data_IF_286420472137
#
_entry.id   IF_286420472137
#
_cell.length_a   1.000
_cell.length_b   1.000
_cell.length_c   1.000
_cell.angle_alpha   90.00
_cell.angle_beta   90.00
_cell.angle_gamma   90.00
#
_symmetry.space_group_name_H-M   'P 1'
#
loop_
_entity.id
_entity.type
_entity.pdbx_description
1 polymer ?
#
# COMPACT_ATOMS: atom_id res chain seq x y z
N UNK A 1 70.46 30.12 0.69
CA UNK A 1 70.57 29.15 1.34
C UNK A 1 68.62 29.06 2.05
N UNK A 2 67.97 27.98 1.61
CA UNK A 2 67.53 27.32 2.45
C UNK A 2 66.04 26.53 1.51
N UNK A 3 65.89 25.23 1.96
CA UNK A 3 65.68 24.01 0.81
C UNK A 3 64.17 24.09 1.02
N UNK A 4 63.46 23.84 -0.41
CA UNK A 4 62.03 23.41 -0.95
C UNK A 4 62.10 21.78 -0.43
N UNK A 5 61.15 21.80 0.61
CA UNK A 5 60.85 20.47 1.00
C UNK A 5 59.84 19.70 0.16
N UNK A 6 59.80 19.06 -1.18
CA UNK A 6 59.03 18.59 -1.69
C UNK A 6 58.41 17.45 -1.13
N UNK A 7 56.45 17.52 -0.84
CA UNK A 7 56.25 16.48 -0.23
C UNK A 7 54.77 15.49 -1.67
N UNK A 8 55.40 14.79 -2.45
CA UNK A 8 55.13 13.66 -2.98
C UNK A 8 53.80 13.55 -2.34
N UNK A 9 52.15 13.97 -3.07
CA UNK A 9 50.93 13.64 -3.34
C UNK A 9 51.39 12.21 -3.92
N UNK A 10 51.63 10.94 -3.28
CA UNK A 10 51.27 9.60 -3.83
C UNK A 10 49.75 9.54 -4.54
N UNK A 11 49.54 9.53 -5.54
CA UNK A 11 48.28 9.17 -5.93
C UNK A 11 47.65 7.54 -6.12
N UNK A 12 47.03 7.95 -5.04
CA UNK A 12 46.36 6.62 -4.95
C UNK A 12 45.36 6.05 -5.79
N UNK A 13 46.03 4.80 -6.73
CA UNK A 13 45.72 4.25 -7.82
C UNK A 13 44.48 3.44 -7.56
N UNK A 14 43.48 3.83 -7.74
CA UNK A 14 41.81 3.41 -8.15
C UNK A 14 42.03 1.91 -8.72
N UNK A 15 42.02 1.14 -8.24
CA UNK A 15 41.87 -0.25 -8.96
C UNK A 15 40.24 0.01 -9.34
N UNK A 16 40.41 0.19 -11.11
CA UNK A 16 39.37 -0.18 -11.98
C UNK A 16 38.98 -1.64 -11.18
N UNK A 17 37.41 -1.49 -11.10
CA UNK A 17 36.85 -3.03 -10.86
C UNK A 17 36.62 -3.25 -12.28
N UNK A 18 37.21 -4.41 -12.39
CA UNK A 18 36.92 -4.79 -14.30
C UNK A 18 35.57 -5.43 -14.19
N UNK A 19 34.46 -4.81 -15.31
CA UNK A 19 33.51 -5.28 -15.05
C UNK A 19 33.31 -6.93 -16.20
N UNK A 20 34.30 -7.71 -15.56
CA UNK A 20 33.91 -8.69 -15.96
C UNK A 20 32.90 -9.09 -14.94
N UNK A 21 31.60 -9.89 -15.51
CA UNK A 21 30.30 -9.97 -14.73
C UNK A 21 31.06 -11.47 -14.10
N UNK A 22 30.95 -11.58 -12.77
CA UNK A 22 31.33 -13.17 -12.14
C UNK A 22 30.47 -14.04 -12.49
N UNK A 23 29.71 -14.39 -13.22
CA UNK A 23 29.02 -15.38 -13.77
C UNK A 23 29.19 -15.00 -15.60
N UNK A 24 29.50 -15.94 -16.73
CA UNK A 24 29.31 -16.06 -17.82
C UNK A 24 27.77 -16.06 -18.58
N UNK A 25 27.49 -15.20 -19.12
CA UNK A 25 25.85 -14.67 -19.74
C UNK A 25 25.47 -16.18 -20.00
N UNK A 26 25.81 -17.27 -20.29
CA UNK A 26 25.46 -18.46 -20.58
C UNK A 26 25.03 -19.09 -19.13
N UNK A 27 25.70 -18.57 -18.12
CA UNK A 27 25.06 -19.72 -16.83
C UNK A 27 24.11 -18.37 -16.09
N UNK A 28 23.77 -17.15 -16.58
CA UNK A 28 23.38 -16.14 -16.01
C UNK A 28 21.78 -16.37 -16.33
N UNK A 29 21.00 -15.98 -15.39
CA UNK A 29 19.87 -15.81 -15.11
C UNK A 29 18.93 -14.40 -16.11
N UNK A 30 19.95 -13.46 -16.74
CA UNK A 30 19.78 -12.61 -17.49
C UNK A 30 18.38 -13.10 -18.39
N UNK A 31 18.70 -14.23 -19.52
CA UNK A 31 17.66 -14.59 -20.05
C UNK A 31 16.37 -14.97 -19.70
N UNK A 32 16.74 -15.61 -18.34
CA UNK A 32 15.08 -16.05 -17.77
C UNK A 32 14.60 -14.51 -17.05
N UNK A 33 15.14 -13.91 -16.52
CA UNK A 33 14.62 -12.67 -16.45
C UNK A 33 13.95 -11.71 -17.36
N UNK A 34 14.60 -11.77 -19.06
CA UNK A 34 13.90 -11.15 -20.14
C UNK A 34 12.65 -11.58 -20.19
N UNK A 35 12.54 -13.28 -20.21
CA UNK A 35 11.32 -13.64 -20.52
C UNK A 35 10.36 -13.74 -19.51
N UNK A 36 10.67 -13.62 -18.27
CA UNK A 36 9.69 -13.17 -17.45
C UNK A 36 9.08 -11.36 -17.72
N UNK A 37 9.94 -11.03 -18.09
CA UNK A 37 9.61 -9.38 -18.45
C UNK A 37 8.57 -9.21 -19.44
N UNK A 38 8.68 -10.28 -20.05
CA UNK A 38 7.76 -10.37 -21.50
C UNK A 38 6.53 -11.02 -20.98
N UNK A 39 6.41 -11.86 -20.18
CA UNK A 39 5.53 -12.39 -19.66
C UNK A 39 4.72 -11.67 -18.56
N UNK A 40 5.22 -10.60 -18.02
CA UNK A 40 5.37 -9.39 -16.98
C UNK A 40 4.24 -8.76 -17.99
N UNK A 41 4.49 -8.26 -19.34
CA UNK A 41 3.53 -7.14 -20.19
C UNK A 41 2.19 -7.72 -20.33
N UNK A 42 2.07 -9.27 -20.64
CA UNK A 42 0.66 -9.42 -20.99
C UNK A 42 -0.21 -10.15 -19.82
N UNK A 43 0.34 -9.58 -18.43
CA UNK A 43 -0.73 -9.77 -17.36
C UNK A 43 -1.89 -8.61 -17.07
N UNK A 44 -2.79 -9.01 -17.09
CA UNK A 44 -3.99 -7.81 -17.10
C UNK A 44 -3.79 -7.20 -15.60
N UNK A 45 -4.26 -5.71 -15.71
CA UNK A 45 -3.97 -4.93 -14.86
C UNK A 45 -4.53 -5.21 -13.38
N UNK A 46 -5.99 -5.72 -13.29
CA UNK A 46 -6.51 -6.28 -12.70
C UNK A 46 -5.56 -7.58 -11.45
N UNK A 47 -5.12 -8.23 -12.13
CA UNK A 47 -4.25 -9.37 -11.64
C UNK A 47 -2.64 -8.71 -11.11
N UNK A 48 -2.22 -7.59 -11.87
CA UNK A 48 -0.98 -6.91 -11.54
C UNK A 48 -1.50 -6.19 -9.97
N UNK A 49 -2.20 -5.41 -9.73
CA UNK A 49 -2.48 -4.53 -8.57
C UNK A 49 -3.21 -6.01 -6.97
N UNK A 50 -3.57 -7.19 -7.78
CA UNK A 50 -3.27 -8.22 -6.93
C UNK A 50 -2.01 -8.43 -5.83
N UNK A 51 -1.31 -8.79 -7.24
CA UNK A 51 0.04 -9.22 -6.64
C UNK A 51 0.91 -8.06 -5.95
N UNK A 52 0.81 -7.17 -6.32
CA UNK A 52 1.05 -6.16 -5.60
C UNK A 52 1.12 -5.81 -3.80
N UNK A 53 -0.26 -5.92 -3.83
CA UNK A 53 -1.02 -5.95 -2.73
C UNK A 53 -0.86 -7.43 -1.73
N UNK A 54 -0.25 -8.43 -2.43
CA UNK A 54 0.04 -9.36 -1.97
C UNK A 54 1.42 -9.60 -1.35
N UNK A 55 2.57 -8.84 -2.46
CA UNK A 55 3.59 -8.30 -2.16
C UNK A 55 3.87 -7.35 -1.12
N UNK A 56 3.39 -6.83 -1.02
CA UNK A 56 3.04 -5.47 0.08
C UNK A 56 2.78 -6.58 1.51
N UNK A 57 1.38 -7.29 1.60
CA UNK A 57 1.67 -7.89 2.45
C UNK A 57 2.44 -9.18 3.78
N UNK A 58 3.24 -9.01 2.38
CA UNK A 58 4.53 -10.07 2.32
C UNK A 58 5.74 -9.52 2.79
N UNK A 59 6.25 -8.26 1.90
CA UNK A 59 6.87 -7.58 2.71
C UNK A 59 7.00 -6.89 4.18
N UNK A 60 5.65 -6.51 4.80
CA UNK A 60 5.27 -6.43 6.34
C UNK A 60 5.65 -7.23 6.83
N UNK A 61 5.63 -8.86 6.23
CA UNK A 61 5.41 -9.83 7.30
C UNK A 61 6.97 -10.25 7.50
N UNK A 62 7.96 -9.45 6.48
CA UNK A 62 9.26 -10.27 6.17
C UNK A 62 10.39 -10.43 6.95
N UNK A 63 10.33 -8.77 7.50
CA UNK A 63 10.82 -8.11 8.63
C UNK A 63 10.56 -9.11 10.39
N UNK A 64 11.42 -9.71 10.59
CA UNK A 64 11.32 -10.80 11.56
C UNK A 64 12.03 -10.00 13.06
N UNK A 65 12.08 -8.95 12.67
CA UNK A 65 12.73 -7.83 14.04
C UNK A 65 11.65 -7.24 14.69
N UNK A 66 10.35 -7.12 13.91
CA UNK A 66 9.56 -6.46 14.27
C UNK A 66 8.40 -7.44 15.09
N UNK A 67 7.60 -6.57 16.71
CA UNK A 67 7.03 -7.92 17.03
C UNK A 67 5.38 -7.92 16.10
N UNK A 68 4.83 -8.96 16.65
CA UNK A 68 3.96 -9.58 15.78
C UNK A 68 2.81 -8.94 15.93
N UNK A 69 2.79 -7.67 16.89
CA UNK A 69 1.33 -6.53 17.49
C UNK A 69 1.65 -5.22 16.66
N UNK A 70 2.95 -4.72 15.98
CA UNK A 70 3.62 -3.70 15.66
C UNK A 70 2.50 -3.81 13.96
N UNK A 71 3.05 -5.16 13.52
CA UNK A 71 2.88 -5.80 12.33
C UNK A 71 1.18 -4.84 12.31
N UNK A 72 0.43 -6.22 12.93
CA UNK A 72 -1.00 -5.73 12.93
C UNK A 72 -1.64 -4.26 13.10
N UNK A 73 -0.75 -3.60 14.17
CA UNK A 73 -0.88 -1.96 13.93
C UNK A 73 -0.96 -1.05 12.82
N UNK A 74 0.13 -1.38 11.91
CA UNK A 74 0.12 -1.30 10.95
C UNK A 74 -0.42 -1.10 9.92
N UNK A 75 -1.09 -2.47 9.29
CA UNK A 75 -2.48 -2.81 8.47
C UNK A 75 -3.51 -2.65 9.26
N UNK A 76 -3.68 -2.50 10.53
CA UNK A 76 -4.86 -1.48 10.52
C UNK A 76 -4.88 -0.21 10.26
N UNK A 77 -3.75 0.50 10.65
CA UNK A 77 -3.56 1.96 9.80
C UNK A 77 -3.74 2.15 8.83
N UNK A 78 -3.40 1.36 7.83
CA UNK A 78 -3.78 1.64 6.69
C UNK A 78 -4.84 0.85 6.19
N UNK A 79 -5.56 0.16 6.90
CA UNK A 79 -6.88 -0.58 6.72
C UNK A 79 -7.85 0.90 6.53
N UNK A 80 -7.56 1.64 8.07
CA UNK A 80 -8.36 2.55 8.56
C UNK A 80 -8.16 3.75 7.16
N UNK A 81 -6.97 4.45 6.95
CA UNK A 81 -6.76 5.09 6.07
C UNK A 81 -7.46 4.86 4.52
N UNK A 82 -7.63 3.73 4.41
CA UNK A 82 -8.61 3.59 2.97
C UNK A 82 -9.97 3.79 3.70
N UNK A 83 -10.69 2.83 4.70
CA UNK A 83 -11.73 3.00 4.96
C UNK A 83 -12.15 4.67 4.82
N UNK A 84 -11.52 5.61 5.26
CA UNK A 84 -11.47 7.39 5.29
C UNK A 84 -11.85 7.42 4.10
N UNK A 85 -10.90 7.38 3.17
CA UNK A 85 -10.69 7.54 1.80
C UNK A 85 -11.68 7.65 0.94
N UNK A 86 -12.09 6.32 1.21
CA UNK A 86 -13.88 5.73 0.54
C UNK A 86 -14.70 6.36 1.55
N UNK A 87 -15.26 6.55 2.33
CA UNK A 87 -16.29 7.24 3.12
C UNK A 87 -16.01 8.88 2.31
N UNK A 88 -14.95 9.25 2.53
CA UNK A 88 -15.07 10.82 1.82
C UNK A 88 -15.36 10.71 0.59
N UNK A 89 -14.54 9.58 -0.39
CA UNK A 89 -15.10 10.03 -1.75
C UNK A 89 -16.41 10.11 -1.94
N UNK A 90 -16.87 8.45 -1.25
CA UNK A 90 -18.37 8.28 -1.16
C UNK A 90 -19.49 9.71 -0.33
N UNK A 91 -19.11 10.21 -0.16
CA UNK A 91 -19.66 12.02 0.73
C UNK A 91 -19.85 12.77 -0.38
N UNK A 92 -18.14 12.99 -1.02
CA UNK A 92 -18.28 14.05 -1.96
C UNK A 92 -19.11 13.57 -3.45
N UNK A 93 -19.38 12.66 -3.61
CA UNK A 93 -20.30 11.97 -4.54
C UNK A 93 -22.06 12.22 -4.73
N UNK A 94 -22.24 11.75 -3.19
CA UNK A 94 -23.84 12.35 -2.76
C UNK A 94 -23.66 13.77 -2.75
N UNK A 95 -22.34 14.63 -2.68
CA UNK A 95 -22.95 16.01 -2.50
C UNK A 95 -22.67 16.36 -4.04
N UNK A 96 -21.68 15.99 -4.60
CA UNK A 96 -22.33 16.82 -6.25
C UNK A 96 -23.67 16.20 -6.82
N UNK A 97 -23.62 14.81 -6.69
CA UNK A 97 -24.93 14.51 -7.50
C UNK A 97 -26.05 15.39 -6.52
N UNK A 98 -26.48 15.46 -5.48
CA UNK A 98 -27.40 16.62 -4.54
C UNK A 98 -27.15 18.09 -5.67
N UNK A 99 -25.93 18.52 -5.60
CA UNK A 99 -25.88 19.82 -6.49
C UNK A 99 -26.62 19.46 -7.78
N UNK A 100 -26.16 18.63 -8.65
CA UNK A 100 -26.52 18.03 -9.88
C UNK A 100 -27.78 18.10 -9.91
N UNK A 101 -28.60 17.49 -9.46
CA UNK A 101 -30.37 17.32 -9.42
C UNK A 101 -30.85 19.02 -9.19
N UNK A 102 -30.17 19.57 -7.80
CA UNK A 102 -30.74 21.19 -7.75
C UNK A 102 -30.62 21.49 -8.37
N UNK A 103 -29.60 21.78 -9.83
CA UNK A 103 -29.44 22.27 -10.57
C UNK A 103 -30.23 22.14 -11.88
N UNK A 104 -30.52 20.69 -11.77
CA UNK A 104 -31.69 20.45 -13.15
C UNK A 104 -33.14 20.73 -12.62
N UNK A 105 -33.57 21.02 -11.38
CA UNK A 105 -34.73 21.16 -11.13
C UNK A 105 -34.97 22.81 -10.87
N UNK A 106 -33.88 23.57 -10.70
CA UNK A 106 -33.94 25.03 -10.98
C UNK A 106 -34.04 25.24 -12.41
N UNK A 107 -33.32 24.81 -13.29
CA UNK A 107 -33.93 24.70 -14.95
C UNK A 107 -35.07 24.89 -14.95
N UNK A 108 -35.08 23.69 -14.99
CA UNK A 108 -36.78 22.72 -15.24
C UNK A 108 -37.46 24.09 -14.75
N UNK A 109 -37.71 24.59 -13.86
CA UNK A 109 -38.55 25.41 -12.67
C UNK A 109 -38.56 26.77 -13.77
N UNK A 110 -36.88 27.04 -14.06
CA UNK A 110 -36.90 28.61 -14.76
C UNK A 110 -37.51 28.23 -16.59
N UNK A 111 -37.56 27.42 -16.93
CA UNK A 111 -37.81 26.98 -18.42
C UNK A 111 -39.42 27.00 -18.27
N UNK A 112 -40.48 26.34 -16.97
CA UNK A 112 -41.42 26.22 -17.26
C UNK A 112 -42.33 27.52 -17.00
N UNK A 113 -41.66 28.25 -16.02
CA UNK A 113 -41.92 29.79 -15.67
C UNK A 113 -42.25 30.32 -17.23
N UNK A 114 -40.51 30.22 -17.86
CA UNK A 114 -40.79 31.33 -18.88
C UNK A 114 -41.50 30.80 -20.21
N UNK A 115 -42.16 29.21 -20.36
CA UNK A 115 -43.26 29.04 -21.01
C UNK A 115 -44.71 29.71 -20.69
N UNK A 116 -44.78 29.65 -19.39
CA UNK A 116 -46.08 30.33 -19.01
C UNK A 116 -46.38 31.29 -19.39
N UNK A 117 -45.25 32.14 -19.24
CA UNK A 117 -45.13 33.42 -19.29
C UNK A 117 -45.17 33.99 -20.93
N UNK A 118 -44.57 33.31 -21.48
CA UNK A 118 -44.52 33.62 -23.21
C UNK A 118 -46.14 32.97 -23.58
N UNK A 119 -46.64 32.02 -23.32
CA UNK A 119 -48.01 31.80 -23.33
C UNK A 119 -49.00 33.02 -22.81
N UNK A 120 -48.94 33.25 -21.85
CA UNK A 120 -49.85 34.53 -21.36
C UNK A 120 -49.70 35.45 -22.02
N UNK A 121 -48.77 35.94 -22.82
CA UNK A 121 -48.30 37.17 -23.76
C UNK A 121 -49.75 37.16 -24.90
N UNK A 122 -49.57 35.83 -25.59
CA UNK A 122 -50.93 35.64 -26.66
C UNK A 122 -52.04 35.68 -26.03
N UNK A 123 -52.97 35.81 -27.07
CA UNK A 123 -54.78 35.32 -26.81
C UNK A 123 -54.97 34.22 -27.62
N UNK A 124 -54.99 32.88 -26.37
CA UNK A 124 -55.09 31.82 -26.77
C UNK A 124 -56.88 31.60 -26.63
N UNK A 125 -57.84 30.09 -27.15
CA UNK A 125 -58.51 29.81 -27.13
C UNK A 125 -58.62 28.92 -25.91
N UNK A 126 -60.17 28.69 -25.57
CA UNK A 126 -59.86 27.75 -23.99
C UNK A 126 -59.77 26.29 -24.37
N UNK A 127 -59.97 25.66 -25.52
CA UNK A 127 -59.27 24.73 -26.02
C UNK A 127 -57.57 24.35 -25.84
N UNK A 128 -56.89 24.96 -26.39
CA UNK A 128 -55.59 25.48 -26.35
C UNK A 128 -55.09 26.05 -25.26
N UNK A 129 -55.52 26.85 -24.37
CA UNK A 129 -55.01 26.62 -22.86
C UNK A 129 -55.07 25.36 -22.00
N UNK A 130 -56.31 24.85 -22.57
CA UNK A 130 -56.83 23.40 -21.19
C UNK A 130 -55.11 22.43 -22.11
N UNK A 131 -55.22 22.54 -23.08
CA UNK A 131 -54.29 21.52 -23.83
C UNK A 131 -52.33 21.97 -23.28
N UNK A 132 -52.27 22.86 -23.24
CA UNK A 132 -50.99 23.57 -22.78
C UNK A 132 -50.83 23.15 -21.72
N UNK A 133 -51.59 23.43 -20.68
CA UNK A 133 -51.48 23.27 -19.29
C UNK A 133 -51.54 21.65 -19.06
N UNK A 134 -52.31 21.08 -19.61
CA UNK A 134 -52.41 19.75 -19.38
C UNK A 134 -50.66 18.80 -19.74
N UNK A 135 -50.35 19.41 -20.70
CA UNK A 135 -48.88 19.51 -21.59
C UNK A 135 -48.10 19.63 -20.16
N UNK A 136 -47.67 20.53 -19.80
CA UNK A 136 -47.19 20.92 -18.66
C UNK A 136 -46.99 20.48 -17.44
N UNK A 137 -48.31 20.28 -16.95
CA UNK A 137 -48.48 18.96 -15.86
C UNK A 137 -47.69 17.51 -16.37
N UNK A 138 -48.36 17.33 -17.42
CA UNK A 138 -47.83 15.79 -17.79
C UNK A 138 -45.77 16.23 -17.94
N UNK A 139 -45.27 17.19 -18.25
CA UNK A 139 -43.63 17.20 -18.72
C UNK A 139 -43.24 17.26 -16.90
N UNK A 140 -43.99 18.05 -16.17
CA UNK A 140 -43.86 18.02 -14.48
C UNK A 140 -43.44 16.99 -13.95
N UNK A 141 -44.92 15.68 -14.18
CA UNK A 141 -44.73 14.85 -13.72
C UNK A 141 -43.63 13.91 -14.41
N UNK A 142 -43.63 13.56 -15.34
CA UNK A 142 -42.32 13.01 -15.81
C UNK A 142 -40.73 13.01 -15.68
N UNK A 143 -40.45 14.50 -15.70
CA UNK A 143 -39.47 15.19 -14.72
C UNK A 143 -39.05 14.90 -13.94
N UNK A 144 -40.58 15.02 -12.41
CA UNK A 144 -39.87 14.49 -11.21
C UNK A 144 -39.99 12.86 -11.26
N UNK A 145 -40.92 12.22 -11.83
CA UNK A 145 -40.26 10.67 -12.09
C UNK A 145 -39.06 10.17 -12.41
N UNK A 146 -38.40 10.74 -13.26
CA UNK A 146 -36.99 10.84 -13.72
C UNK A 146 -35.98 10.89 -12.92
N UNK A 147 -36.63 12.33 -12.12
CA UNK A 147 -35.33 12.28 -10.75
C UNK A 147 -35.52 11.65 -9.85
N UNK A 148 -36.36 11.14 -9.73
CA UNK A 148 -36.67 10.04 -8.88
C UNK A 148 -35.75 8.89 -8.95
N UNK A 149 -36.28 8.44 -10.24
CA UNK A 149 -35.47 7.00 -10.65
C UNK A 149 -33.97 7.30 -10.56
N UNK A 150 -33.40 8.65 -11.88
CA UNK A 150 -31.84 8.74 -11.13
C UNK A 150 -31.54 9.03 -9.73
N UNK A 151 -32.30 9.40 -8.74
CA UNK A 151 -31.94 9.10 -7.27
C UNK A 151 -32.23 7.71 -7.24
N UNK A 152 -32.94 6.65 -6.96
CA UNK A 152 -33.02 5.30 -6.89
C UNK A 152 -31.79 4.60 -7.35
N UNK A 153 -31.26 4.60 -8.68
CA UNK A 153 -30.02 4.08 -9.68
C UNK A 153 -28.93 4.81 -8.75
N UNK A 154 -28.79 5.65 -8.33
CA UNK A 154 -27.65 6.46 -7.56
C UNK A 154 -27.21 6.28 -6.85
N UNK A 155 -28.51 5.74 -5.45
CA UNK A 155 -28.45 5.00 -4.31
C UNK A 155 -28.21 3.60 -4.16
N UNK A 156 -28.48 3.09 -5.16
CA UNK A 156 -28.54 1.78 -5.67
C UNK A 156 -26.87 1.54 -5.77
N UNK A 157 -26.50 2.06 -6.73
CA UNK A 157 -24.78 2.29 -6.73
C UNK A 157 -23.90 2.48 -5.91
N UNK A 158 -24.88 3.68 -5.17
CA UNK A 158 -23.31 3.88 -3.82
C UNK A 158 -23.64 2.52 -2.91
N UNK A 159 -24.88 1.75 -2.61
CA UNK A 159 -25.05 0.65 -1.85
C UNK A 159 -23.92 -0.24 -2.35
N UNK A 160 -24.13 -0.57 -3.54
CA UNK A 160 -22.90 -1.91 -4.32
C UNK A 160 -21.61 -1.51 -3.83
N UNK A 161 -21.54 -0.32 -4.02
CA UNK A 161 -19.97 0.59 -4.43
C UNK A 161 -19.50 0.20 -2.56
N UNK A 162 -20.36 0.32 -1.86
CA UNK A 162 -19.99 0.26 -0.48
C UNK A 162 -20.15 -1.33 0.40
N UNK A 163 -21.18 -1.91 -0.62
CA UNK A 163 -20.63 -3.37 -0.19
C UNK A 163 -19.75 -4.52 -0.60
N UNK A 164 -19.17 -3.89 -1.78
CA UNK A 164 -17.90 -4.80 -2.65
C UNK A 164 -16.69 -4.44 -1.88
N UNK A 165 -16.42 -2.90 -1.40
CA UNK A 165 -15.33 -2.27 -0.28
C UNK A 165 -15.39 -3.05 0.76
N UNK A 166 -16.48 -3.27 1.47
CA UNK A 166 -16.56 -4.01 2.46
C UNK A 166 -16.40 -5.47 2.56
N UNK A 167 -16.72 -6.02 1.72
CA UNK A 167 -16.43 -7.96 1.33
C UNK A 167 -15.20 -7.64 0.51
N UNK A 168 -14.37 -6.81 0.10
CA UNK A 168 -12.94 -6.73 -0.22
C UNK A 168 -12.07 -6.34 1.05
N UNK A 169 -12.38 -5.25 1.94
CA UNK A 169 -11.70 -5.09 3.04
C UNK A 169 -12.06 -6.38 3.91
N UNK A 170 -13.12 -7.17 3.99
CA UNK A 170 -12.83 -8.70 4.90
C UNK A 170 -12.07 -9.22 4.28
N UNK A 171 -11.78 -9.27 3.16
CA UNK A 171 -11.26 -10.63 2.39
C UNK A 171 -9.59 -10.26 2.79
N UNK A 172 -9.30 -8.59 2.77
CA UNK A 172 -7.84 -8.73 3.01
C UNK A 172 -7.55 -8.76 4.58
N UNK A 173 -8.45 -8.46 5.35
CA UNK A 173 -8.23 -8.92 6.52
C UNK A 173 -8.01 -10.64 6.88
N UNK A 174 -8.72 -11.12 6.32
CA UNK A 174 -8.95 -12.68 6.37
C UNK A 174 -7.53 -13.16 5.56
N UNK A 175 -6.60 -12.59 4.60
CA UNK A 175 -5.77 -12.77 3.47
C UNK A 175 -4.23 -12.54 4.97
N UNK A 176 -4.38 -11.29 5.70
CA UNK A 176 -3.96 -10.86 6.45
C UNK A 176 -3.48 -11.27 7.64
N UNK A 177 -4.93 -11.96 8.34
CA UNK A 177 -4.40 -12.69 9.62
C UNK A 177 -4.32 -14.56 9.26
N UNK A 178 -4.16 -14.83 7.91
CA UNK A 178 -3.59 -15.96 7.66
C UNK A 178 -2.27 -15.68 7.71
N UNK A 179 -1.53 -14.64 6.89
CA UNK A 179 0.38 -14.77 6.99
C UNK A 179 0.59 -13.95 7.93
N UNK A 180 -0.18 -13.27 9.17
CA UNK A 180 0.42 -13.25 10.37
C UNK A 180 0.24 -13.97 11.41
N UNK A 181 -0.70 -14.98 12.07
CA UNK A 181 -0.29 -16.47 11.94
C UNK A 181 1.12 -17.45 12.15
N UNK A 182 1.08 -17.27 10.79
CA UNK A 182 2.39 -17.61 9.96
C UNK A 182 3.70 -16.96 10.78
N UNK A 183 3.82 -15.46 10.37
CA UNK A 183 4.45 -14.73 10.78
C UNK A 183 4.63 -14.85 12.43
N UNK A 184 3.64 -14.62 12.99
CA UNK A 184 3.85 -15.08 14.69
C UNK A 184 4.60 -16.29 14.98
N UNK A 185 4.20 -17.43 14.64
CA UNK A 185 4.82 -19.02 14.78
C UNK A 185 6.68 -18.41 14.21
N UNK A 186 6.68 -17.94 13.39
CA UNK A 186 8.30 -17.23 12.74
C UNK A 186 9.14 -16.93 13.72
N UNK A 187 8.31 -15.51 14.25
CA UNK A 187 8.53 -15.01 15.12
C UNK A 187 9.35 -15.40 16.41
N UNK A 188 8.22 -16.59 17.07
CA UNK A 188 8.72 -16.76 18.40
C UNK A 188 9.57 -17.83 18.23
N UNK A 189 9.87 -18.25 17.03
CA UNK A 189 10.80 -19.93 16.79
C UNK A 189 12.00 -18.89 16.69
N UNK A 190 12.18 -17.56 15.61
CA UNK A 190 13.32 -17.01 15.66
C UNK A 190 13.96 -16.10 17.01
N UNK A 191 12.66 -15.88 17.89
CA UNK A 191 13.01 -15.39 19.10
C UNK A 191 13.87 -16.42 20.27
N UNK A 192 13.50 -17.66 20.34
CA UNK A 192 14.34 -18.97 20.34
C UNK A 192 15.40 -19.02 19.92
N UNK A 193 15.27 -18.97 19.06
CA UNK A 193 17.01 -19.38 17.97
C UNK A 193 17.59 -17.98 19.04
N UNK A 194 17.93 -17.09 18.99
CA UNK A 194 18.42 -15.85 19.26
C UNK A 194 18.21 -15.88 20.71
N UNK A 195 17.84 -16.37 21.64
CA UNK A 195 18.07 -16.66 22.95
C UNK A 195 18.58 -17.63 23.09
N UNK A 196 18.81 -18.92 22.12
CA UNK A 196 20.20 -20.29 22.24
C UNK A 196 21.17 -19.84 21.83
N UNK A 197 21.00 -19.83 20.76
CA UNK A 197 22.67 -18.63 20.66
C UNK A 197 23.07 -17.53 21.34
N UNK A 198 22.37 -16.83 22.34
CA UNK A 198 22.97 -16.08 23.05
C UNK A 198 23.58 -16.75 24.07
N UNK A 199 23.06 -18.01 24.46
CA UNK A 199 23.12 -18.38 26.27
C UNK A 199 24.59 -19.48 25.35
N UNK A 200 24.15 -20.01 24.00
CA UNK A 200 25.43 -20.72 23.70
C UNK A 200 26.62 -19.95 23.66
N UNK A 201 26.81 -18.59 23.05
CA UNK A 201 28.16 -17.83 22.98
C UNK A 201 28.58 -17.45 24.22
N UNK A 202 27.71 -17.37 25.91
CA UNK A 202 27.98 -17.16 26.70
C UNK A 202 28.57 -18.14 27.54
N UNK A 203 28.22 -19.88 27.04
CA UNK A 203 28.59 -20.89 27.57
C UNK A 203 30.26 -20.96 27.10
N UNK A 204 30.12 -20.50 25.85
CA UNK A 204 31.59 -20.76 24.98
C UNK A 204 32.33 -19.63 25.32
N UNK A 205 31.83 -18.16 25.83
CA UNK A 205 33.15 -17.09 26.40
C UNK A 205 33.29 -17.37 27.83
N UNK A 206 32.41 -18.49 28.64
CA UNK A 206 32.86 -18.88 30.35
C UNK A 206 34.04 -20.25 29.74
N UNK A 207 33.40 -21.18 29.01
CA UNK A 207 34.77 -21.79 29.07
C UNK A 207 35.96 -21.23 28.64
N UNK A 208 36.40 -21.09 27.27
CA UNK A 208 36.90 -20.23 27.08
C UNK A 208 37.58 -19.18 27.85
N UNK A 209 37.16 -18.19 29.01
CA UNK A 209 37.96 -17.78 29.90
C UNK A 209 38.06 -18.43 31.12
N UNK A 210 37.55 -20.17 31.54
CA UNK A 210 38.19 -20.90 32.09
C UNK A 210 39.86 -21.56 32.08
N UNK A 211 39.71 -21.89 30.29
CA UNK A 211 40.90 -22.22 29.68
C UNK A 211 41.96 -21.58 29.77
N UNK A 212 41.85 -20.10 29.75
CA UNK A 212 42.85 -19.21 29.80
C UNK A 212 43.19 -19.06 31.15
N UNK A 213 42.26 -19.22 32.64
CA UNK A 213 42.97 -19.29 33.82
C UNK A 213 43.71 -20.59 33.97
N UNK A 214 42.98 -21.67 33.59
CA UNK A 214 44.09 -22.46 33.40
C UNK A 214 45.58 -22.41 33.19
N UNK A 215 45.37 -21.71 31.95
CA UNK A 215 46.46 -21.32 30.90
C UNK A 215 47.81 -20.87 31.62
N UNK A 216 46.64 -19.54 32.18
CA UNK A 216 47.55 -18.83 33.27
C UNK A 216 48.08 -19.30 34.68
N UNK A 217 48.00 -20.20 35.00
CA UNK A 217 48.25 -21.05 36.25
C UNK A 217 49.26 -22.10 35.92
N UNK A 218 49.01 -22.94 34.92
CA UNK A 218 50.36 -23.53 34.00
C UNK A 218 51.56 -23.08 34.08
N UNK A 219 51.21 -21.60 33.40
CA UNK A 219 52.28 -20.43 33.61
C UNK A 219 52.90 -19.94 34.68
N UNK A 220 52.17 -19.79 35.60
CA UNK A 220 52.97 -19.56 36.95
C UNK A 220 53.43 -20.91 37.79
N UNK A 221 53.05 -21.61 37.68
CA UNK A 221 54.13 -23.09 38.18
C UNK A 221 55.05 -23.91 37.44
N UNK A 222 55.32 -23.01 36.59
CA UNK A 222 56.86 -23.12 35.71
C UNK A 222 57.88 -21.82 36.58
N UNK A 223 58.95 -22.97 37.23
CA UNK A 223 59.75 -22.04 37.34
C UNK A 223 60.44 -20.93 36.72
N UNK A 224 60.89 -19.77 37.25
CA UNK A 224 61.15 -18.97 36.72
C UNK A 224 62.87 -19.52 36.24
N UNK A 225 63.03 -19.40 34.35
CA UNK A 225 64.32 -19.90 33.88
C UNK A 225 64.70 -18.17 33.75
N UNK A 226 66.18 -18.38 34.81
CA UNK A 226 66.84 -16.75 34.75
C UNK A 226 66.83 -16.85 33.06
N UNK A 227 66.91 -15.62 32.39
CA UNK A 227 67.62 -15.29 31.30
C UNK A 227 68.95 -14.93 31.73
N UNK A 228 69.93 -15.92 31.20
CA UNK A 228 71.30 -16.39 31.41
C UNK A 228 72.47 -15.19 31.95
N UNK A 229 73.09 -15.77 32.46
CA UNK A 229 74.81 -15.20 32.87
C UNK A 229 75.11 -13.81 32.27
#
# INVERSE_FOLDING_TARGET
>A
MCAAVGISFATLKTYAADDTPLVDDKYSLKADREALEALRKNIPKEVKKENDEKAFMDQMMSDLSKPPSEVRNNFQSILNKKREAFSKDMTKKREDFSKTQNKEREEFSKDATKKREAFAKEKHSSSERTEFFDNLESKRKDFYEGQREKRDAFEEEMRDKRKNFDDYARAKTDEFNQLHRDYTKRYDEHKKELADLKKQAELKKKNMEKDLDKEYEEINKKPAVPLGE
#
